data_IF_309268989803
#
_entry.id   IF_309268989803
#
_cell.length_a   1.000
_cell.length_b   1.000
_cell.length_c   1.000
_cell.angle_alpha   90.00
_cell.angle_beta   90.00
_cell.angle_gamma   90.00
#
_symmetry.space_group_name_H-M   'P 1'
#
loop_
_entity.id
_entity.type
_entity.pdbx_description
1 polymer ?
#
# COMPACT_ATOMS: atom_id res chain seq x y z
N UNK A 1 1.63 4.24 10.01
CA UNK A 1 1.86 5.56 9.74
C UNK A 1 1.74 6.17 8.48
N UNK A 2 1.75 7.44 7.81
CA UNK A 2 1.60 7.66 6.97
C UNK A 2 2.00 8.70 6.10
N UNK A 3 2.60 8.94 5.46
CA UNK A 3 2.55 10.60 4.66
C UNK A 3 1.96 11.40 4.32
N UNK A 4 1.57 12.38 4.86
CA UNK A 4 0.31 13.96 4.11
C UNK A 4 1.11 13.94 2.35
N UNK A 5 -0.12 13.92 2.13
CA UNK A 5 -0.21 14.69 0.13
C UNK A 5 1.53 13.53 -0.40
N UNK A 6 1.57 12.87 -0.03
CA UNK A 6 2.41 11.90 -0.74
C UNK A 6 3.28 12.44 -2.24
N UNK A 7 2.60 12.07 -2.99
CA UNK A 7 3.19 12.38 -4.77
C UNK A 7 3.40 13.88 -4.58
N UNK A 8 2.01 14.88 -4.33
CA UNK A 8 2.14 15.92 -4.19
C UNK A 8 3.36 16.56 -3.42
N UNK A 9 4.04 16.20 -2.57
CA UNK A 9 5.10 16.23 -1.56
C UNK A 9 6.45 16.08 -1.99
N UNK A 10 6.59 14.95 -3.34
CA UNK A 10 7.51 14.90 -4.33
C UNK A 10 7.33 16.19 -5.44
N UNK A 11 8.13 16.94 -5.22
CA UNK A 11 8.09 18.10 -6.38
C UNK A 11 9.24 18.18 -7.49
N UNK A 12 9.41 18.73 -8.24
CA UNK A 12 9.98 18.47 -9.01
C UNK A 12 11.44 19.06 -9.16
N UNK A 13 12.27 19.67 -7.98
CA UNK A 13 13.19 19.74 -7.43
C UNK A 13 13.80 18.32 -7.27
N UNK A 14 13.07 17.46 -6.23
CA UNK A 14 13.07 16.39 -5.80
C UNK A 14 13.97 15.26 -7.07
N UNK A 15 12.91 15.54 -7.93
CA UNK A 15 12.85 14.57 -9.37
C UNK A 15 14.45 15.24 -10.04
N UNK A 16 14.73 16.13 -10.05
CA UNK A 16 15.58 16.97 -10.94
C UNK A 16 17.02 16.64 -10.28
N UNK A 17 17.33 16.70 -8.97
CA UNK A 17 18.38 16.28 -7.77
C UNK A 17 18.19 14.37 -7.86
N UNK A 18 16.97 13.68 -8.35
CA UNK A 18 16.93 12.62 -8.32
C UNK A 18 18.29 11.98 -9.60
N UNK A 19 17.89 12.95 -10.67
CA UNK A 19 17.71 12.70 -12.28
C UNK A 19 19.35 12.43 -11.80
N UNK A 20 20.43 14.43 -11.77
CA UNK A 20 21.20 14.41 -11.34
C UNK A 20 22.65 13.03 -10.73
N UNK A 21 21.43 12.56 -9.67
CA UNK A 21 22.91 12.16 -8.71
C UNK A 21 22.43 10.43 -9.24
N UNK A 22 21.44 10.21 -10.41
CA UNK A 22 21.03 8.88 -10.83
C UNK A 22 20.68 8.28 -12.35
N UNK A 23 20.56 9.64 -12.75
CA UNK A 23 20.67 9.43 -14.54
C UNK A 23 21.50 9.80 -15.12
N UNK A 24 22.00 11.36 -14.89
CA UNK A 24 23.45 11.61 -15.57
C UNK A 24 24.23 11.32 -15.39
N UNK A 25 25.08 10.47 -16.59
CA UNK A 25 26.39 10.72 -16.96
C UNK A 25 25.96 8.60 -16.63
N UNK A 26 25.31 8.46 -15.72
CA UNK A 26 24.96 6.92 -15.47
C UNK A 26 23.95 6.36 -16.97
N UNK A 27 22.96 6.78 -17.17
CA UNK A 27 22.29 6.52 -18.95
C UNK A 27 23.12 7.28 -19.74
N UNK A 28 23.58 6.68 -20.48
CA UNK A 28 24.04 6.99 -22.13
C UNK A 28 22.99 7.53 -22.88
N UNK A 29 23.81 8.97 -22.99
CA UNK A 29 23.04 9.91 -23.49
C UNK A 29 21.71 10.86 -22.84
N UNK A 30 21.92 10.39 -21.07
CA UNK A 30 20.66 11.61 -20.67
C UNK A 30 21.32 13.08 -20.30
N UNK A 31 20.44 13.60 -20.92
CA UNK A 31 20.30 15.06 -21.33
C UNK A 31 19.76 16.14 -20.19
N UNK A 32 20.09 17.57 -20.11
CA UNK A 32 19.02 17.69 -19.28
C UNK A 32 17.49 18.28 -20.25
N UNK A 33 17.51 18.10 -21.35
CA UNK A 33 16.30 17.98 -21.78
C UNK A 33 15.42 17.00 -21.22
N UNK A 34 16.26 15.57 -21.59
CA UNK A 34 15.31 14.34 -20.65
C UNK A 34 14.67 14.72 -19.78
N UNK A 35 16.01 15.26 -18.73
CA UNK A 35 15.41 15.61 -17.14
C UNK A 35 13.89 16.26 -17.40
N UNK A 36 13.64 17.64 -18.19
CA UNK A 36 12.78 18.27 -18.03
C UNK A 36 11.64 17.86 -18.71
N UNK A 37 11.95 16.86 -19.68
CA UNK A 37 10.49 16.34 -20.14
C UNK A 37 10.66 15.38 -19.17
N UNK A 38 11.11 14.79 -18.41
CA UNK A 38 10.86 13.55 -17.27
C UNK A 38 9.88 14.56 -16.33
N UNK A 39 10.20 15.65 -15.72
CA UNK A 39 9.70 16.36 -14.30
C UNK A 39 8.34 17.00 -15.23
N UNK A 40 7.95 17.49 -16.57
CA UNK A 40 6.84 18.18 -17.47
C UNK A 40 6.07 16.62 -17.39
N UNK A 41 6.37 15.79 -17.36
CA UNK A 41 5.07 14.30 -17.83
C UNK A 41 4.84 13.68 -16.18
N UNK A 42 5.70 13.95 -15.09
CA UNK A 42 5.61 13.22 -13.93
C UNK A 42 4.77 14.46 -12.99
N UNK A 43 4.77 15.61 -13.06
CA UNK A 43 4.44 16.48 -12.17
C UNK A 43 3.40 17.54 -12.56
N UNK A 44 2.41 17.50 -11.55
CA UNK A 44 1.12 18.65 -11.89
C UNK A 44 1.52 19.90 -10.94
N UNK A 45 0.87 21.10 -11.11
CA UNK A 45 1.36 21.54 -9.71
C UNK A 45 2.31 21.75 -8.69
N UNK A 46 3.50 21.31 -9.59
CA UNK A 46 4.77 21.18 -8.88
C UNK A 46 4.98 19.74 -8.04
N UNK A 47 4.28 19.26 -7.77
CA UNK A 47 4.45 17.47 -7.58
C UNK A 47 3.70 16.33 -8.10
N UNK A 48 4.34 14.99 -7.76
CA UNK A 48 3.99 13.63 -8.88
C UNK A 48 2.33 13.86 -8.42
N UNK A 49 1.98 13.64 -9.82
CA UNK A 49 0.45 13.37 -10.69
C UNK A 49 0.32 12.21 -9.71
N UNK A 50 -1.01 12.25 -8.85
CA UNK A 50 -1.54 10.66 -8.37
C UNK A 50 -2.27 10.22 -9.79
N UNK A 51 -2.43 8.89 -9.71
CA UNK A 51 -3.01 8.25 -11.47
C UNK A 51 -1.70 8.26 -12.68
N UNK A 52 -1.02 8.98 -12.68
CA UNK A 52 0.27 8.64 -14.01
C UNK A 52 0.81 7.35 -13.59
N UNK A 53 1.39 6.77 -14.60
CA UNK A 53 2.07 5.22 -14.50
C UNK A 53 3.16 5.64 -14.24
N UNK A 54 3.94 6.39 -14.15
CA UNK A 54 5.17 6.59 -14.07
C UNK A 54 5.74 6.79 -12.09
N UNK A 55 4.85 7.64 -11.56
CA UNK A 55 4.45 8.05 -10.04
C UNK A 55 5.19 7.24 -8.91
N UNK A 56 4.24 5.49 -9.32
CA UNK A 56 4.75 4.70 -8.53
C UNK A 56 5.95 4.48 -8.47
N UNK A 57 6.59 4.57 -9.34
CA UNK A 57 8.42 3.88 -10.00
C UNK A 57 8.60 4.90 -9.74
N UNK A 58 8.63 5.96 -9.90
CA UNK A 58 9.68 7.11 -9.29
C UNK A 58 9.45 7.60 -8.20
N UNK A 59 8.37 7.77 -7.32
CA UNK A 59 8.36 8.02 -6.00
C UNK A 59 9.14 6.99 -5.16
N UNK A 60 8.80 5.67 -5.64
CA UNK A 60 9.76 4.57 -4.48
C UNK A 60 11.58 4.34 -4.95
N UNK A 61 11.55 4.91 -6.28
CA UNK A 61 12.88 5.19 -6.39
C UNK A 61 13.71 6.16 -5.84
N UNK A 62 12.69 7.81 -5.60
CA UNK A 62 13.24 9.16 -4.90
C UNK A 62 13.52 8.50 -3.66
N UNK A 63 12.26 7.54 -3.29
CA UNK A 63 12.78 7.25 -1.66
C UNK A 63 13.29 6.18 -1.41
N UNK A 64 14.33 5.38 -2.18
CA UNK A 64 14.93 4.56 -1.39
C UNK A 64 16.06 5.42 -0.41
N UNK A 65 16.76 6.63 -0.21
CA UNK A 65 17.28 6.56 0.60
C UNK A 65 16.93 6.89 1.78
N UNK A 66 15.56 7.15 2.04
CA UNK A 66 14.51 7.20 3.13
C UNK A 66 14.71 5.67 3.43
N UNK A 67 14.13 4.89 2.46
CA UNK A 67 13.87 3.33 3.07
C UNK A 67 15.38 2.76 3.84
N UNK A 68 16.73 2.97 2.84
CA UNK A 68 17.37 3.03 3.48
C UNK A 68 18.00 3.02 4.79
N UNK A 69 17.13 4.21 5.46
CA UNK A 69 17.71 4.84 6.91
C UNK A 69 17.30 4.41 7.83
N UNK A 70 15.60 3.96 7.40
CA UNK A 70 14.55 3.50 8.14
C UNK A 70 14.41 2.21 8.16
N UNK A 71 15.09 1.43 7.16
CA UNK A 71 15.46 0.01 7.48
C UNK A 71 17.00 -0.55 8.53
N UNK A 72 17.83 0.87 8.35
CA UNK A 72 19.19 0.48 9.11
C UNK A 72 18.48 0.62 10.94
N UNK A 73 17.65 1.92 10.69
CA UNK A 73 17.23 2.39 12.44
C UNK A 73 16.49 1.24 12.65
N UNK A 74 15.92 0.25 11.98
CA UNK A 74 14.58 -0.76 12.36
C UNK A 74 15.68 -1.86 12.98
N UNK A 75 16.59 -2.17 11.46
CA UNK A 75 17.20 -2.98 12.36
C UNK A 75 17.93 -2.71 13.63
N UNK A 76 18.54 -1.75 13.88
CA UNK A 76 19.20 -1.91 15.07
C UNK A 76 18.34 -1.35 16.36
N UNK A 77 17.39 -1.22 16.16
CA UNK A 77 15.95 -1.56 17.20
C UNK A 77 15.12 -2.65 17.51
N UNK A 78 15.73 -3.54 16.52
CA UNK A 78 14.75 -5.07 16.27
C UNK A 78 12.98 -4.84 15.71
N UNK A 79 13.23 -4.02 15.27
CA UNK A 79 12.00 -3.73 14.31
C UNK A 79 12.20 -3.63 13.05
N UNK A 80 10.69 -4.49 12.37
CA UNK A 80 10.22 -5.16 10.97
C UNK A 80 9.71 -3.75 10.65
N UNK A 81 10.65 -3.41 9.43
CA UNK A 81 10.30 -1.79 8.56
C UNK A 81 9.24 -2.88 7.38
N UNK A 82 8.44 -1.77 7.17
CA UNK A 82 8.04 -2.33 5.44
C UNK A 82 7.57 -0.53 5.32
N UNK A 83 7.14 -0.52 3.87
CA UNK A 83 6.25 0.75 3.59
C UNK A 83 5.52 0.13 2.22
N UNK A 84 4.71 0.63 1.93
CA UNK A 84 3.48 0.71 0.69
C UNK A 84 3.27 1.91 0.65
N UNK A 85 3.97 2.48 -0.58
CA UNK A 85 3.71 3.62 -1.45
C UNK A 85 3.66 4.60 0.00
N UNK A 86 2.90 5.54 0.49
CA UNK A 86 3.19 6.55 2.22
C UNK A 86 2.89 6.08 3.35
N UNK A 87 1.61 4.84 2.92
CA UNK A 87 1.92 3.85 4.68
C UNK A 87 3.53 3.18 4.92
N UNK A 88 3.51 4.02 6.16
CA UNK A 88 4.72 3.18 6.69
C UNK A 88 4.51 1.91 7.71
N UNK A 89 4.87 1.03 7.96
CA UNK A 89 4.64 0.00 9.52
C UNK A 89 6.12 -0.64 9.68
N UNK A 90 5.91 -0.64 11.21
CA UNK A 90 7.01 -0.82 12.15
C UNK A 90 6.04 -1.79 13.12
N UNK A 91 6.76 -2.67 13.51
CA UNK A 91 6.09 -3.84 14.19
C UNK A 91 7.58 -4.49 14.62
N UNK A 92 7.31 -4.53 15.89
CA UNK A 92 8.14 -5.66 16.76
C UNK A 92 7.23 -6.31 17.95
N UNK A 93 8.46 -7.36 19.01
CA UNK A 93 7.83 -8.24 19.79
C UNK A 93 7.91 -7.56 21.06
N UNK A 94 8.20 -6.65 20.61
CA UNK A 94 9.19 -5.67 22.05
C UNK A 94 8.56 -4.29 22.61
N UNK A 95 7.84 -4.37 24.14
CA UNK A 95 6.85 -3.70 24.39
C UNK A 95 7.53 -2.13 24.59
N UNK A 96 6.28 -1.08 23.72
CA UNK A 96 7.27 0.21 24.15
C UNK A 96 8.29 0.97 23.35
N UNK A 97 8.97 0.19 22.53
CA UNK A 97 10.21 0.67 21.38
C UNK A 97 9.29 1.43 20.43
N UNK A 98 8.44 1.02 20.05
CA UNK A 98 7.41 1.72 18.92
C UNK A 98 7.48 3.23 18.86
N UNK A 99 7.17 3.59 20.06
CA UNK A 99 6.77 5.14 21.16
C UNK A 99 7.70 6.29 20.68
N UNK A 100 8.99 5.78 19.87
CA UNK A 100 10.16 6.71 19.48
C UNK A 100 10.35 6.85 18.42
N UNK A 101 9.66 5.92 17.17
CA UNK A 101 9.92 5.93 15.67
C UNK A 101 9.21 6.61 15.02
N UNK A 102 7.87 7.76 16.13
CA UNK A 102 7.45 8.41 14.75
C UNK A 102 8.60 10.08 14.66
N UNK A 103 9.23 10.05 16.28
CA UNK A 103 10.00 11.60 16.12
C UNK A 103 11.33 10.83 15.46
N UNK A 104 12.27 9.54 15.14
CA UNK A 104 13.22 9.25 14.72
C UNK A 104 13.17 9.19 13.22
N UNK A 105 11.63 9.12 12.84
CA UNK A 105 11.53 9.06 11.44
C UNK A 105 11.33 10.65 11.06
N UNK A 106 10.92 11.26 11.84
CA UNK A 106 10.89 12.85 11.42
C UNK A 106 12.13 13.43 11.39
N UNK A 107 13.29 12.88 12.52
CA UNK A 107 14.83 13.01 12.07
C UNK A 107 15.29 12.46 10.88
N UNK A 108 14.96 11.52 10.83
CA UNK A 108 15.56 10.86 9.31
C UNK A 108 15.02 11.70 8.24
N UNK A 109 13.68 12.17 7.69
CA UNK A 109 13.36 13.11 6.76
C UNK A 109 14.02 14.63 6.80
N UNK A 110 14.15 15.18 7.95
CA UNK A 110 15.40 16.53 7.92
C UNK A 110 16.31 16.73 7.63
N UNK A 111 16.95 15.78 7.61
CA UNK A 111 18.05 14.97 6.70
C UNK A 111 18.71 14.16 5.43
N UNK A 112 17.13 14.17 4.47
CA UNK A 112 17.52 14.09 3.12
C UNK A 112 17.62 14.90 2.64
N UNK A 113 18.19 14.96 1.14
CA UNK A 113 18.53 15.60 0.29
C UNK A 113 17.11 15.60 -0.25
N UNK A 114 16.30 14.58 -0.39
CA UNK A 114 15.05 14.54 -1.30
C UNK A 114 14.35 13.01 -0.91
N UNK A 115 13.04 13.29 -0.74
CA UNK A 115 12.00 14.31 -1.03
C UNK A 115 12.14 15.62 0.18
N UNK A 116 12.16 16.46 -0.07
CA UNK A 116 12.47 17.60 1.07
C UNK A 116 10.95 17.77 1.48
N UNK A 117 10.11 18.05 0.96
CA UNK A 117 8.89 18.28 1.77
C UNK A 117 7.97 17.04 2.20
N UNK A 118 8.45 15.61 2.03
CA UNK A 118 7.94 14.63 2.54
C UNK A 118 7.62 15.13 4.50
N UNK A 119 6.32 14.86 4.68
CA UNK A 119 5.75 15.15 6.33
C UNK A 119 5.19 13.82 6.63
N UNK A 120 5.07 13.24 7.70
CA UNK A 120 4.67 12.58 8.44
C UNK A 120 2.85 13.17 8.66
N UNK A 121 2.01 12.21 8.66
CA UNK A 121 0.24 12.64 8.57
C UNK A 121 0.56 12.26 10.14
N UNK A 122 0.26 12.69 11.17
CA UNK A 122 0.57 12.73 12.83
C UNK A 122 -0.90 12.58 12.86
N UNK A 123 -2.01 12.73 12.80
CA UNK A 123 -3.45 12.26 12.54
C UNK A 123 -3.84 10.89 12.27
N UNK A 124 -2.93 10.21 11.29
CA UNK A 124 -3.38 8.99 11.05
C UNK A 124 -1.62 7.82 11.35
N UNK A 125 -0.77 8.25 12.42
CA UNK A 125 -0.22 7.55 13.38
C UNK A 125 -1.00 6.86 14.10
N UNK A 126 -0.74 5.26 14.60
CA UNK A 126 -1.49 4.65 15.46
C UNK A 126 -0.73 3.64 15.78
N UNK A 127 -0.84 2.99 16.75
CA UNK A 127 -0.04 2.07 17.79
C UNK A 127 -1.19 1.24 18.01
N UNK A 128 -1.08 -0.25 17.36
CA UNK A 128 -1.70 -1.35 17.35
C UNK A 128 -0.79 -2.52 18.51
N UNK A 129 -1.53 -3.29 18.75
CA UNK A 129 -0.74 -4.38 19.59
C UNK A 129 -2.16 -5.68 19.38
N UNK A 130 -2.00 -6.35 19.83
CA UNK A 130 -2.45 -8.04 19.62
C UNK A 130 -3.88 -7.78 21.09
N UNK A 131 -3.87 -6.81 21.58
CA UNK A 131 -4.99 -6.18 22.51
C UNK A 131 -6.22 -5.79 21.69
N UNK A 132 -6.04 -4.99 20.66
CA UNK A 132 -6.71 -4.45 20.01
C UNK A 132 -6.39 -4.57 18.52
N UNK A 133 -7.53 -4.45 17.35
CA UNK A 133 -7.45 -4.53 16.23
C UNK A 133 -6.36 -4.10 14.92
N UNK A 134 -5.61 -4.88 14.80
CA UNK A 134 -4.22 -4.42 13.98
C UNK A 134 -4.84 -4.66 12.36
N UNK A 135 -4.24 -3.75 11.93
CA UNK A 135 -5.14 -3.81 10.12
C UNK A 135 -3.84 -2.90 9.25
N UNK A 136 -3.54 -3.73 8.80
CA UNK A 136 -2.41 -3.33 7.72
C UNK A 136 -2.94 -3.60 5.88
N UNK A 137 -2.67 -2.35 5.36
CA UNK A 137 -3.59 -2.38 3.99
C UNK A 137 -4.41 -2.86 3.71
N UNK A 138 -5.70 -2.35 4.77
CA UNK A 138 -7.07 -2.80 4.77
C UNK A 138 -7.47 -4.46 5.30
N UNK A 139 -6.29 -5.34 5.42
CA UNK A 139 -6.27 -6.67 6.43
C UNK A 139 -5.90 -6.42 7.35
N UNK A 140 -6.74 -7.22 8.06
CA UNK A 140 -6.47 -7.78 9.41
C UNK A 140 -5.46 -8.52 10.26
N UNK A 141 -4.73 -8.36 10.79
CA UNK A 141 -3.56 -9.43 11.55
C UNK A 141 -5.13 -9.82 12.56
N UNK A 142 -4.64 -11.17 12.88
CA UNK A 142 -5.22 -12.07 13.94
C UNK A 142 -4.80 -12.42 14.88
N UNK A 143 -5.00 -12.52 16.22
CA UNK A 143 -4.19 -12.96 17.71
C UNK A 143 -3.17 -14.14 17.15
N UNK A 144 -3.40 -14.58 16.94
CA UNK A 144 -2.64 -16.04 16.18
C UNK A 144 -1.94 -15.68 14.70
N UNK A 145 -1.12 -14.33 14.26
CA UNK A 145 -1.02 -13.80 13.36
C UNK A 145 -1.50 -14.60 11.95
N UNK A 146 -2.60 -14.88 12.02
CA UNK A 146 -2.97 -14.84 10.27
C UNK A 146 -3.55 -13.89 9.97
N UNK A 147 -4.02 -13.34 8.45
CA UNK A 147 -4.09 -12.77 7.78
C UNK A 147 -5.65 -13.08 7.46
N UNK A 148 -6.64 -12.06 7.70
CA UNK A 148 -7.72 -12.20 7.42
C UNK A 148 -8.48 -10.77 7.06
N UNK A 149 -9.70 -10.70 5.86
CA UNK A 149 -10.22 -9.67 5.12
C UNK A 149 -11.00 -9.15 6.64
N UNK A 150 -11.41 -9.53 7.79
CA UNK A 150 -12.21 -8.91 8.96
C UNK A 150 -13.66 -9.49 8.80
N UNK A 151 -14.37 -9.27 10.30
CA UNK A 151 -15.48 -9.95 10.31
C UNK A 151 -16.42 -9.14 9.78
N UNK A 152 -16.58 -7.44 9.79
CA UNK A 152 -17.70 -6.99 9.19
C UNK A 152 -17.44 -7.43 7.17
N UNK A 153 -16.41 -7.53 6.83
CA UNK A 153 -16.36 -7.83 5.18
C UNK A 153 -16.55 -9.24 5.00
N UNK A 154 -16.09 -10.04 5.82
CA UNK A 154 -17.02 -11.74 5.83
C UNK A 154 -18.50 -11.68 6.04
N UNK A 155 -18.92 -10.75 6.99
CA UNK A 155 -20.86 -10.84 6.61
C UNK A 155 -21.06 -10.19 5.76
N UNK A 156 -20.41 -9.18 5.10
CA UNK A 156 -20.94 -8.51 4.00
C UNK A 156 -20.80 -9.89 2.90
N UNK A 157 -19.86 -10.61 2.55
CA UNK A 157 -19.46 -11.44 2.09
C UNK A 157 -20.25 -12.88 1.46
N UNK A 158 -20.84 -12.91 3.04
CA UNK A 158 -21.44 -14.23 3.14
C UNK A 158 -23.21 -13.70 2.85
N UNK A 159 -23.86 -12.23 3.37
CA UNK A 159 -24.89 -11.70 2.35
C UNK A 159 -24.78 -11.62 1.06
N UNK A 160 -23.84 -11.19 0.39
CA UNK A 160 -23.65 -10.81 -0.73
C UNK A 160 -23.67 -12.96 -1.85
N UNK A 161 -23.14 -13.89 -1.01
CA UNK A 161 -23.24 -15.21 -1.62
C UNK A 161 -24.52 -15.31 -1.52
N UNK A 162 -25.08 -15.09 -0.26
CA UNK A 162 -26.55 -16.04 0.56
C UNK A 162 -27.91 -15.38 -0.94
N UNK A 163 -27.26 -14.04 -1.28
CA UNK A 163 -28.43 -12.99 -1.98
C UNK A 163 -27.48 -13.18 -3.86
N UNK A 164 -27.14 -14.49 -3.61
CA UNK A 164 -26.33 -14.10 -5.22
C UNK A 164 -27.53 -14.13 -6.39
N UNK A 165 -28.58 -14.76 -6.12
CA UNK A 165 -29.62 -14.62 -7.57
C UNK A 165 -29.95 -13.11 -7.81
N UNK A 166 -30.40 -12.53 -6.50
CA UNK A 166 -30.82 -10.88 -6.18
C UNK A 166 -29.77 -10.34 -7.08
N UNK A 167 -28.53 -10.50 -6.90
CA UNK A 167 -27.61 -9.12 -7.12
C UNK A 167 -27.45 -8.77 -8.79
N UNK A 168 -27.02 -7.62 -8.48
CA UNK A 168 -26.94 -7.24 -10.03
C UNK A 168 -25.60 -7.20 -10.69
N UNK A 169 -26.06 -7.56 -12.32
CA UNK A 169 -24.46 -8.12 -12.88
C UNK A 169 -23.49 -7.27 -12.67
N UNK A 170 -23.12 -5.88 -11.80
CA UNK A 170 -22.12 -5.50 -11.21
C UNK A 170 -21.38 -6.06 -10.12
N UNK A 171 -22.41 -5.90 -9.44
CA UNK A 171 -22.46 -6.81 -8.01
C UNK A 171 -21.89 -8.22 -8.04
N UNK A 172 -22.26 -8.60 -8.64
CA UNK A 172 -21.56 -10.12 -9.41
C UNK A 172 -20.38 -10.02 -9.80
N UNK A 173 -20.04 -9.18 -10.47
CA UNK A 173 -18.47 -9.06 -11.09
C UNK A 173 -17.67 -8.32 -9.78
N UNK A 174 -18.18 -7.60 -9.14
CA UNK A 174 -17.16 -7.78 -7.88
C UNK A 174 -17.47 -8.74 -6.91
N UNK A 175 -17.87 -9.40 -6.60
CA UNK A 175 -18.03 -10.52 -6.00
C UNK A 175 -17.03 -11.38 -6.54
N UNK A 176 -17.52 -11.96 -7.42
CA UNK A 176 -15.76 -13.04 -8.18
C UNK A 176 -14.88 -12.43 -8.23
N UNK A 177 -14.42 -11.03 -8.67
CA UNK A 177 -13.53 -10.56 -8.11
C UNK A 177 -13.00 -10.39 -6.82
N UNK A 178 -13.76 -9.85 -6.04
CA UNK A 178 -13.43 -10.18 -4.40
C UNK A 178 -13.15 -11.64 -4.07
N UNK A 179 -13.99 -12.73 -4.22
CA UNK A 179 -13.71 -13.67 -4.27
C UNK A 179 -11.49 -14.27 -4.27
N UNK A 180 -11.84 -13.57 -5.56
CA UNK A 180 -10.75 -14.20 -6.08
C UNK A 180 -9.72 -14.07 -5.51
N UNK A 181 -9.55 -12.16 -4.64
CA UNK A 181 -8.33 -11.97 -3.90
C UNK A 181 -8.42 -12.41 -2.18
N UNK A 182 -10.10 -12.94 -2.43
CA UNK A 182 -9.92 -13.70 -0.14
C UNK A 182 -9.03 -14.78 -0.82
N UNK A 183 -9.19 -15.39 -1.85
CA UNK A 183 -8.99 -17.04 -2.37
C UNK A 183 -7.07 -17.08 -2.26
N UNK A 184 -6.70 -15.55 -2.68
CA UNK A 184 -5.01 -15.38 -2.14
C UNK A 184 -4.35 -15.23 -1.09
N UNK A 185 -5.32 -14.30 -0.09
CA UNK A 185 -5.18 -13.65 1.18
C UNK A 185 -5.84 -14.61 2.22
N UNK A 186 -6.85 -15.49 2.13
CA UNK A 186 -7.79 -16.07 3.34
C UNK A 186 -8.29 -17.09 2.83
N UNK A 187 -7.72 -18.17 2.08
CA UNK A 187 -8.50 -19.49 1.25
C UNK A 187 -9.41 -20.27 2.59
N UNK A 188 -8.87 -20.50 3.84
CA UNK A 188 -9.67 -21.07 4.83
C UNK A 188 -11.15 -20.34 4.34
N UNK A 189 -11.43 -19.23 4.80
CA UNK A 189 -12.76 -18.64 4.21
C UNK A 189 -13.19 -18.72 3.08
N UNK A 190 -13.04 -18.77 2.08
CA UNK A 190 -13.31 -19.94 0.63
C UNK A 190 -13.86 -21.19 1.36
N UNK A 191 -12.70 -22.01 1.75
CA UNK A 191 -13.40 -23.43 2.23
C UNK A 191 -14.54 -23.35 3.24
N UNK A 192 -14.93 -22.40 4.23
CA UNK A 192 -16.11 -22.14 4.80
C UNK A 192 -17.56 -21.82 4.04
N UNK A 193 -17.38 -20.84 3.02
CA UNK A 193 -18.38 -20.50 1.87
C UNK A 193 -18.61 -21.83 1.05
N UNK A 194 -17.64 -22.59 0.88
CA UNK A 194 -18.08 -23.98 0.11
C UNK A 194 -18.65 -24.72 1.12
N UNK A 195 -18.29 -24.97 2.32
CA UNK A 195 -18.80 -26.30 3.22
C UNK A 195 -20.12 -25.26 3.35
N UNK A 196 -20.22 -24.18 3.75
CA UNK A 196 -21.73 -23.64 4.11
C UNK A 196 -23.18 -23.68 2.72
N UNK A 197 -22.38 -23.29 1.97
CA UNK A 197 -23.39 -22.59 0.84
C UNK A 197 -23.27 -23.79 -0.52
N UNK A 198 -22.08 -24.57 -0.25
CA UNK A 198 -21.98 -25.65 -1.61
C UNK A 198 -20.82 -25.05 -2.30
N UNK A 199 -20.20 -26.10 -2.99
CA UNK A 199 -18.77 -25.94 -3.50
C UNK A 199 -19.43 -25.37 -5.73
N UNK A 200 -20.01 -26.10 -6.18
CA UNK A 200 -20.54 -25.54 -7.33
C UNK A 200 -21.21 -24.06 -7.06
N UNK A 201 -22.00 -23.76 -6.41
CA UNK A 201 -22.33 -22.05 -5.86
C UNK A 201 -20.93 -21.20 -6.07
N UNK A 202 -20.14 -21.53 -5.00
CA UNK A 202 -18.78 -20.73 -4.86
C UNK A 202 -18.08 -21.06 -6.26
N UNK A 203 -18.28 -21.86 -6.87
CA UNK A 203 -17.41 -22.23 -8.08
C UNK A 203 -18.31 -20.81 -9.31
N UNK A 204 -19.12 -21.36 -9.65
CA UNK A 204 -20.20 -20.29 -10.30
C UNK A 204 -19.98 -18.94 -10.02
N UNK A 205 -20.01 -18.67 -8.73
CA UNK A 205 -19.66 -17.27 -8.75
C UNK A 205 -18.00 -16.71 -8.71
N UNK A 206 -17.10 -17.21 -8.44
CA UNK A 206 -15.92 -17.03 -8.83
C UNK A 206 -15.51 -17.17 -10.34
N UNK A 207 -16.11 -17.58 -10.90
CA UNK A 207 -15.68 -17.84 -13.01
C UNK A 207 -16.93 -17.20 -13.38
N UNK A 208 -17.66 -16.15 -12.83
CA UNK A 208 -18.71 -14.89 -13.21
C UNK A 208 -18.23 -13.96 -13.99
N UNK A 209 -18.35 -13.92 -15.13
CA UNK A 209 -17.65 -12.58 -16.28
C UNK A 209 -19.22 -12.09 -16.75
N UNK A 210 -19.38 -11.00 -16.49
CA UNK A 210 -19.94 -10.13 -17.14
C UNK A 210 -19.98 -9.56 -18.58
N UNK A 211 -18.73 -9.90 -19.00
CA UNK A 211 -18.94 -9.85 -20.41
C UNK A 211 -19.06 -10.88 -21.40
N UNK A 212 -19.69 -11.89 -20.59
CA UNK A 212 -20.18 -12.80 -21.55
C UNK A 212 -21.92 -12.73 -22.09
N UNK A 213 -22.10 -11.77 -21.34
CA UNK A 213 -23.86 -11.49 -20.80
C UNK A 213 -24.57 -11.00 -22.13
N UNK A 214 -23.68 -10.06 -22.91
CA UNK A 214 -24.07 -8.84 -23.48
C UNK A 214 -24.15 -9.77 -25.48
#
# INVERSE_FOLDING_TARGET
>A
MDFKDFFESISDHDIRKFAADNLTGKIPNWAEEDTNLLVKLSTFKGGLTIGSITSPLLSDAICYNLDVALFSLSHELGITYTRYADDLYFSTNSRGILKIIPERVVEIISRLEYPSKLKINRSKTHHSSKKNKMKVTGLTITNDSRISIGREKKREIRSKVFNWEELSPEDKSHLSGYLSYIKSVEPAFINNLCTKYGASIIKEITVFNSKKVE
#
